data_IF_370582601929
#
_entry.id   IF_370582601929
#
_cell.length_a   1.000
_cell.length_b   1.000
_cell.length_c   1.000
_cell.angle_alpha   90.00
_cell.angle_beta   90.00
_cell.angle_gamma   90.00
#
_symmetry.space_group_name_H-M   'P 1'
#
loop_
_entity.id
_entity.type
_entity.pdbx_description
1 polymer ?
#
# COMPACT_ATOMS: atom_id res chain seq x y z
N UNK A 1 5.57 -0.69 -1.75
CA UNK A 1 5.23 -2.44 -1.96
C UNK A 1 3.88 -2.95 -1.66
N UNK A 2 3.84 -3.97 -1.95
CA UNK A 2 2.42 -4.82 -1.36
C UNK A 2 3.40 -5.98 -0.34
N UNK A 3 2.63 -5.75 0.93
CA UNK A 3 2.85 -6.77 2.08
C UNK A 3 2.71 -7.81 1.52
N UNK A 4 3.26 -8.96 2.19
CA UNK A 4 3.90 -10.40 1.73
C UNK A 4 3.87 -10.76 0.19
N UNK A 5 3.83 -9.94 -0.37
CA UNK A 5 4.28 -10.31 -2.42
C UNK A 5 5.46 -11.21 -2.15
N UNK A 6 5.01 -12.53 -3.21
CA UNK A 6 5.75 -13.57 -3.31
C UNK A 6 5.30 -14.64 -2.88
N UNK A 7 4.25 -14.49 -1.58
CA UNK A 7 4.20 -15.88 -0.45
C UNK A 7 3.27 -16.41 -1.34
N UNK A 8 2.86 -18.20 -1.21
CA UNK A 8 1.86 -19.02 -1.90
C UNK A 8 0.74 -18.88 -0.86
N UNK A 9 -0.58 -18.71 -1.75
CA UNK A 9 -2.31 -19.13 -1.50
C UNK A 9 -2.13 -19.78 -0.06
N UNK A 10 -2.73 -19.29 1.19
CA UNK A 10 -3.01 -20.04 2.04
C UNK A 10 -1.53 -19.48 3.28
N UNK A 11 -0.27 -18.74 2.76
CA UNK A 11 0.51 -18.88 3.52
C UNK A 11 -0.23 -17.20 4.40
N UNK A 12 -0.15 -17.63 5.98
CA UNK A 12 -0.84 -17.10 7.07
C UNK A 12 -0.04 -15.59 7.06
N UNK A 13 1.51 -15.55 6.38
CA UNK A 13 2.08 -14.49 6.14
C UNK A 13 3.09 -14.33 8.06
N UNK A 14 3.56 -13.50 8.05
CA UNK A 14 4.57 -12.76 9.03
C UNK A 14 3.40 -12.51 10.39
N UNK A 15 3.63 -13.48 11.40
CA UNK A 15 2.42 -13.18 12.45
C UNK A 15 0.79 -13.58 12.00
N UNK A 16 0.76 -14.36 11.36
CA UNK A 16 -0.79 -14.81 11.06
C UNK A 16 -0.93 -13.51 9.99
N UNK A 17 -0.49 -12.35 9.84
CA UNK A 17 -0.90 -11.14 9.57
C UNK A 17 -1.66 -11.46 7.92
N UNK A 18 -1.43 -11.91 7.20
CA UNK A 18 -2.26 -12.09 5.98
C UNK A 18 -3.53 -13.25 6.12
N UNK A 19 -3.65 -13.73 7.29
CA UNK A 19 -5.40 -14.27 7.57
C UNK A 19 -6.43 -13.48 8.67
N UNK A 20 -5.90 -12.39 9.06
CA UNK A 20 -6.46 -11.62 10.04
C UNK A 20 -7.02 -9.96 9.19
N UNK A 21 -8.14 -9.98 9.99
CA UNK A 21 -8.96 -8.75 9.89
C UNK A 21 -8.04 -7.01 10.13
N UNK A 22 -7.30 -6.39 9.50
CA UNK A 22 -6.90 -5.96 10.32
C UNK A 22 -7.43 -4.35 9.06
N UNK A 23 -6.85 -3.40 10.31
CA UNK A 23 -6.97 -1.92 9.48
C UNK A 23 -5.36 -1.44 9.56
N UNK A 24 -5.12 -1.08 7.73
CA UNK A 24 -3.94 -0.41 7.49
C UNK A 24 -4.14 0.92 6.83
N UNK A 25 -2.98 1.44 6.32
CA UNK A 25 -3.51 2.75 5.74
C UNK A 25 -3.82 2.86 4.26
N UNK A 26 -3.68 1.29 3.47
CA UNK A 26 -3.92 1.61 2.20
C UNK A 26 -4.33 -0.29 1.74
N UNK A 27 -5.45 -0.18 0.87
CA UNK A 27 -5.59 -1.31 0.12
C UNK A 27 -5.42 -1.28 -1.08
N UNK A 28 -5.26 -2.06 -2.12
CA UNK A 28 -4.51 -2.07 -3.52
C UNK A 28 -6.17 -2.02 -4.32
N UNK A 29 -6.06 -1.26 -4.97
CA UNK A 29 -7.42 -1.51 -6.08
C UNK A 29 -7.67 -2.35 -6.83
N UNK A 30 -6.88 -3.33 -7.12
CA UNK A 30 -7.45 -4.92 -7.48
C UNK A 30 -8.50 -5.11 -7.02
N UNK A 31 -8.43 -5.29 -5.45
CA UNK A 31 -9.90 -5.65 -4.89
C UNK A 31 -9.86 -4.37 -3.83
N UNK A 32 -11.41 -3.17 -3.89
CA UNK A 32 -11.88 -2.32 -3.32
C UNK A 32 -13.12 -2.48 -3.30
N UNK A 33 -13.17 -2.42 -2.26
CA UNK A 33 -14.74 -2.11 -1.71
C UNK A 33 -14.80 -0.55 -0.58
N UNK A 34 -15.76 0.42 -1.15
CA UNK A 34 -16.29 1.39 -0.19
C UNK A 34 -17.52 2.02 -0.41
N UNK A 35 -17.87 2.45 1.32
CA UNK A 35 -19.03 3.24 1.07
C UNK A 35 -19.55 3.85 -0.52
N UNK A 36 -20.89 4.32 -0.57
CA UNK A 36 -20.55 5.83 -1.57
C UNK A 36 -20.92 6.60 -1.30
N UNK A 37 -21.52 6.91 -0.05
CA UNK A 37 -21.22 8.56 0.24
C UNK A 37 -19.82 8.74 0.93
N UNK A 38 -19.18 7.88 1.26
CA UNK A 38 -17.65 7.96 1.19
C UNK A 38 -16.62 8.36 0.13
N UNK A 39 -17.16 8.00 -1.33
CA UNK A 39 -16.54 7.77 -2.32
C UNK A 39 -16.98 9.82 -2.85
N UNK A 40 -18.06 9.99 -2.50
CA UNK A 40 -18.70 11.18 -3.35
C UNK A 40 -18.38 12.46 -2.11
N UNK A 41 -18.30 11.97 -1.48
CA UNK A 41 -17.95 12.98 -0.09
C UNK A 41 -15.83 13.32 -0.49
N UNK A 42 -15.64 12.53 -0.64
CA UNK A 42 -13.98 12.31 -1.11
C UNK A 42 -14.05 12.96 -2.43
N UNK A 43 -14.98 12.91 -3.43
CA UNK A 43 -14.82 13.82 -4.85
C UNK A 43 -14.08 12.44 -5.35
N UNK A 44 -14.27 11.09 -5.37
CA UNK A 44 -13.80 10.05 -5.69
C UNK A 44 -12.02 10.09 -5.88
N UNK A 45 -11.47 9.05 -7.10
CA UNK A 45 -10.11 8.89 -7.25
C UNK A 45 -9.57 10.37 -8.21
N UNK A 46 -8.60 10.60 -7.62
CA UNK A 46 -7.93 12.23 -8.21
C UNK A 46 -7.27 11.80 -9.43
N UNK A 47 -7.92 12.12 -10.40
CA UNK A 47 -7.85 12.16 -11.93
C UNK A 47 -6.24 12.34 -12.39
N UNK A 48 -5.12 12.97 -11.46
CA UNK A 48 -4.28 12.95 -11.70
C UNK A 48 -3.23 12.03 -11.76
N UNK A 49 -3.90 10.83 -10.92
CA UNK A 49 -3.19 9.92 -10.57
C UNK A 49 -4.08 9.03 -11.26
N UNK A 50 -3.53 8.72 -12.40
CA UNK A 50 -4.04 8.10 -13.84
C UNK A 50 -4.33 6.36 -13.96
N UNK A 51 -2.77 6.14 -12.96
CA UNK A 51 -2.19 4.90 -13.03
C UNK A 51 -1.59 4.31 -11.88
N UNK A 52 -0.84 5.23 -11.52
CA UNK A 52 -0.54 5.09 -10.03
C UNK A 52 -1.08 5.50 -8.61
N UNK A 53 -0.72 5.05 -7.68
CA UNK A 53 -0.67 5.47 -6.48
C UNK A 53 -2.21 5.88 -6.44
N UNK A 54 -3.65 5.66 -7.08
CA UNK A 54 -4.86 6.63 -7.18
C UNK A 54 -5.54 6.21 -5.67
N UNK A 55 -5.40 4.28 -5.52
CA UNK A 55 -6.04 3.30 -4.28
C UNK A 55 -5.32 3.89 -3.07
N UNK A 56 -3.43 4.05 -2.65
CA UNK A 56 -3.19 4.40 -1.88
C UNK A 56 -3.89 6.13 -1.39
N UNK A 57 -3.42 7.29 -2.56
CA UNK A 57 -4.33 8.78 -2.29
C UNK A 57 -5.83 8.30 -2.10
N UNK A 58 -6.49 7.80 -2.21
CA UNK A 58 -8.12 7.40 -1.76
C UNK A 58 -8.25 7.28 -0.46
N UNK A 59 -7.39 5.62 -0.32
CA UNK A 59 -7.46 5.13 1.41
C UNK A 59 -6.63 6.04 2.31
N UNK A 60 -5.55 6.83 2.08
CA UNK A 60 -4.91 8.09 2.97
C UNK A 60 -6.07 9.08 2.69
N UNK A 61 -6.45 9.88 1.70
CA UNK A 61 -7.85 10.59 2.39
C UNK A 61 -8.88 10.29 2.76
N UNK A 62 -9.17 9.57 2.25
CA UNK A 62 -10.29 8.58 3.58
C UNK A 62 -10.04 8.56 5.20
N UNK A 63 -8.74 8.28 5.42
CA UNK A 63 -8.26 7.97 6.92
C UNK A 63 -8.46 9.56 7.00
N UNK A 64 -7.93 10.40 6.53
CA UNK A 64 -7.78 12.05 7.14
C UNK A 64 -9.04 12.53 7.20
N UNK A 65 -10.19 11.89 6.45
CA UNK A 65 -11.52 12.42 6.57
C UNK A 65 -11.85 11.37 8.04
N UNK A 66 -10.99 10.73 8.72
CA UNK A 66 -11.70 9.81 10.09
C UNK A 66 -12.12 8.15 9.82
N UNK A 67 -11.99 7.85 8.40
CA UNK A 67 -12.58 6.67 8.37
C UNK A 67 -11.29 5.75 8.26
N UNK A 68 -11.92 4.29 8.38
CA UNK A 68 -10.98 2.93 8.63
C UNK A 68 -10.93 2.45 7.00
N UNK A 69 -8.99 2.05 6.62
CA UNK A 69 -9.40 1.35 5.86
C UNK A 69 -9.12 -0.53 6.35
N UNK A 70 -9.99 -1.45 6.02
CA UNK A 70 -9.88 -2.25 6.70
C UNK A 70 -9.46 -3.46 5.15
N UNK A 71 -8.20 -4.22 5.61
CA UNK A 71 -7.89 -5.21 5.07
C UNK A 71 -8.38 -6.94 5.28
N UNK A 72 -9.49 -7.62 4.67
CA UNK A 72 -9.64 -8.87 4.95
C UNK A 72 -9.47 -9.66 4.16
N UNK A 73 -9.37 -10.92 4.56
CA UNK A 73 -8.91 -12.39 4.07
C UNK A 73 -9.72 -13.24 3.49
N UNK A 74 -11.34 -12.45 4.07
CA UNK A 74 -12.58 -13.51 3.43
C UNK A 74 -13.25 -12.62 1.83
N UNK A 75 -12.32 -11.67 1.34
CA UNK A 75 -12.42 -11.78 0.00
C UNK A 75 -11.93 -11.95 -0.76
N UNK A 76 -11.93 -12.57 -1.89
CA UNK A 76 -10.47 -12.97 -2.87
C UNK A 76 -10.65 -13.16 -3.98
N UNK A 77 -9.77 -12.19 -4.90
CA UNK A 77 -9.68 -12.29 -6.33
C UNK A 77 -8.66 -12.56 -6.67
N UNK A 78 -8.85 -13.20 -7.94
CA UNK A 78 -7.48 -13.69 -8.88
C UNK A 78 -6.97 -12.44 -9.55
N UNK A 79 -5.99 -11.47 -9.39
CA UNK A 79 -5.27 -10.34 -9.99
C UNK A 79 -4.08 -10.84 -11.07
N UNK A 80 -4.34 -11.04 -12.41
CA UNK A 80 -3.30 -10.98 -13.37
C UNK A 80 -2.45 -9.72 -13.44
N UNK A 81 -1.70 -9.33 -12.33
CA UNK A 81 -1.13 -7.96 -12.87
C UNK A 81 -0.55 -7.60 -13.74
N UNK A 82 -0.88 -6.47 -13.66
CA UNK A 82 -0.34 -5.74 -15.29
C UNK A 82 -0.62 -6.58 -16.70
N UNK A 83 -1.55 -7.26 -17.01
CA UNK A 83 -1.83 -8.04 -17.71
C UNK A 83 -2.71 -6.92 -19.13
N UNK A 84 -3.24 -6.03 -18.71
CA UNK A 84 -4.06 -4.69 -19.17
C UNK A 84 -2.96 -3.69 -19.49
N UNK A 85 -2.38 -3.29 -18.27
CA UNK A 85 -1.24 -1.89 -18.19
C UNK A 85 -0.09 -1.99 -19.09
N UNK A 86 0.21 -3.76 -19.05
CA UNK A 86 1.72 -3.92 -19.09
C UNK A 86 2.67 -3.11 -18.21
N UNK A 87 4.02 -3.27 -18.15
CA UNK A 87 4.91 -2.67 -17.23
C UNK A 87 5.52 -1.34 -17.77
N UNK A 88 6.28 -0.61 -16.66
CA UNK A 88 6.70 1.00 -16.95
C UNK A 88 7.64 0.88 -17.55
N UNK A 89 7.54 0.06 -18.97
CA UNK A 89 8.40 -0.02 -19.76
C UNK A 89 8.94 1.00 -21.11
N UNK A 90 8.16 2.24 -21.18
CA UNK A 90 8.49 3.28 -22.20
C UNK A 90 8.67 4.60 -21.65
N UNK A 91 9.81 5.40 -21.91
CA UNK A 91 9.80 6.91 -21.25
C UNK A 91 8.95 7.84 -21.22
N UNK A 92 7.56 7.44 -21.82
CA UNK A 92 6.37 8.20 -21.82
C UNK A 92 5.64 7.81 -20.41
N UNK A 93 5.99 6.28 -20.49
CA UNK A 93 5.28 5.38 -19.08
C UNK A 93 5.89 5.98 -17.76
N UNK A 94 7.06 6.15 -17.91
CA UNK A 94 8.00 6.33 -16.91
C UNK A 94 7.63 7.64 -16.06
N UNK A 95 7.51 8.76 -17.05
CA UNK A 95 7.52 9.85 -17.09
C UNK A 95 5.96 10.25 -16.15
N UNK A 96 5.35 9.52 -17.33
CA UNK A 96 3.84 9.42 -16.46
C UNK A 96 3.74 9.39 -15.01
N UNK A 97 4.75 8.08 -14.36
CA UNK A 97 4.50 7.74 -13.19
C UNK A 97 5.45 8.28 -12.21
N UNK A 98 6.43 8.95 -12.69
CA UNK A 98 7.00 9.63 -12.00
C UNK A 98 6.28 10.92 -11.88
N UNK A 99 5.89 11.45 -12.24
CA UNK A 99 4.58 12.80 -12.31
C UNK A 99 3.79 12.44 -11.42
N UNK A 100 2.84 11.21 -11.35
CA UNK A 100 2.02 10.74 -10.41
C UNK A 100 2.78 10.55 -8.87
N UNK A 101 3.81 9.81 -8.89
CA UNK A 101 4.55 9.67 -7.60
C UNK A 101 4.44 10.62 -6.98
N UNK A 102 5.42 12.22 -7.97
CA UNK A 102 5.59 13.07 -7.42
C UNK A 102 4.58 13.90 -6.53
N UNK A 103 3.51 13.84 -7.57
CA UNK A 103 2.00 14.46 -7.29
C UNK A 103 1.38 13.90 -5.90
N UNK A 104 1.56 12.56 -5.82
CA UNK A 104 1.58 11.71 -4.74
C UNK A 104 2.06 12.43 -3.61
N UNK A 105 3.56 12.28 -3.50
CA UNK A 105 3.94 12.55 -2.48
C UNK A 105 4.19 13.97 -1.64
N UNK A 106 4.24 15.14 -3.03
CA UNK A 106 3.72 16.58 -2.42
C UNK A 106 2.39 16.32 -1.45
N UNK A 107 1.47 15.91 -1.83
CA UNK A 107 -0.19 15.97 -1.14
C UNK A 107 -0.04 15.38 0.26
N UNK A 108 0.38 13.94 0.21
CA UNK A 108 0.58 13.76 1.46
C UNK A 108 2.24 13.72 2.00
N UNK A 109 2.52 14.48 2.04
CA UNK A 109 4.33 14.87 2.53
C UNK A 109 4.18 14.86 4.28
N UNK A 110 2.95 15.36 4.84
CA UNK A 110 3.28 15.31 6.35
C UNK A 110 2.76 13.77 7.11
N UNK A 111 1.74 13.52 6.43
CA UNK A 111 1.35 12.05 6.36
C UNK A 111 2.53 10.80 6.28
N UNK A 112 3.84 11.02 4.87
CA UNK A 112 4.99 10.19 4.40
C UNK A 112 5.98 10.70 5.87
N UNK A 113 5.89 11.49 6.49
CA UNK A 113 7.29 12.45 7.14
C UNK A 113 7.03 11.79 8.53
N UNK A 114 5.61 11.68 8.69
CA UNK A 114 5.15 11.16 10.11
C UNK A 114 5.78 9.01 10.38
N UNK A 115 5.41 8.23 8.83
CA UNK A 115 5.14 7.51 8.92
C UNK A 115 3.83 6.65 9.13
N UNK A 116 3.94 5.54 8.45
CA UNK A 116 2.55 4.49 8.52
C UNK A 116 2.40 3.65 9.52
N UNK A 117 1.15 4.12 10.55
CA UNK A 117 1.01 4.23 12.09
C UNK A 117 0.84 2.44 11.81
N UNK A 118 0.47 1.83 10.87
CA UNK A 118 0.28 0.50 10.85
C UNK A 118 1.32 -0.08 10.80
N UNK A 119 2.27 0.40 10.98
CA UNK A 119 3.59 -0.44 10.20
C UNK A 119 4.60 0.02 11.23
N UNK A 120 5.32 -1.30 11.52
CA UNK A 120 6.34 -1.16 12.80
C UNK A 120 7.64 -0.50 11.89
N UNK A 121 8.38 0.25 12.77
CA UNK A 121 9.25 1.07 12.66
C UNK A 121 10.74 0.48 12.95
N UNK A 122 10.41 -0.48 13.48
CA UNK A 122 11.78 -1.40 13.20
C UNK A 122 12.04 -2.59 12.50
N UNK A 123 10.52 -2.45 11.34
CA UNK A 123 10.44 -3.04 9.96
C UNK A 123 11.05 -2.54 9.14
N UNK A 124 11.89 -3.05 7.88
CA UNK A 124 12.38 -2.93 7.20
C UNK A 124 11.63 -1.83 5.95
N UNK A 125 11.66 -0.52 5.64
CA UNK A 125 10.90 -0.24 4.33
C UNK A 125 10.88 -0.80 3.22
N UNK A 126 12.31 -1.15 3.01
CA UNK A 126 12.93 -1.44 1.43
C UNK A 126 12.68 -2.76 1.03
N UNK A 127 11.68 -3.79 2.13
CA UNK A 127 11.42 -4.95 1.61
C UNK A 127 10.05 -5.09 1.84
N UNK A 128 9.39 -6.15 0.74
CA UNK A 128 7.83 -6.15 1.76
C UNK A 128 7.84 -7.46 2.53
N UNK A 129 8.33 -8.46 3.61
CA UNK A 129 8.76 -9.26 3.84
C UNK A 129 8.64 -9.27 5.52
N UNK A 130 8.24 -8.12 6.15
CA UNK A 130 8.50 -7.75 7.42
C UNK A 130 9.58 -8.23 8.24
N UNK A 131 11.11 -8.25 7.16
CA UNK A 131 11.99 -7.86 8.11
C UNK A 131 12.90 -7.52 8.97
N UNK A 132 13.27 -7.47 9.81
CA UNK A 132 14.19 -6.50 10.80
C UNK A 132 14.79 -5.58 9.56
N UNK A 133 14.25 -4.38 10.35
CA UNK A 133 15.01 -2.98 9.57
C UNK A 133 16.52 -3.30 9.51
N UNK A 134 17.34 -2.49 8.56
CA UNK A 134 18.53 -2.83 8.44
C UNK A 134 19.51 -2.13 9.34
N UNK A 135 18.99 -1.06 9.94
CA UNK A 135 19.55 0.19 10.68
C UNK A 135 20.14 -0.70 12.37
N UNK A 136 18.96 -1.67 12.72
CA UNK A 136 18.52 -2.44 13.66
C UNK A 136 19.11 -3.73 13.98
N UNK A 137 19.45 -4.41 12.71
CA UNK A 137 20.14 -5.71 12.38
C UNK A 137 20.86 -6.26 13.44
N UNK A 138 22.39 -5.14 13.71
CA UNK A 138 23.15 -5.36 14.74
C UNK A 138 22.86 -5.59 15.88
N UNK A 139 21.86 -5.13 16.52
CA UNK A 139 21.18 -5.30 17.89
C UNK A 139 20.90 -6.82 18.21
N UNK A 140 20.54 -7.85 17.28
CA UNK A 140 20.15 -8.91 17.18
C UNK A 140 20.95 -10.10 16.31
N UNK A 141 21.52 -9.44 15.74
CA UNK A 141 23.45 -10.21 15.64
C UNK A 141 24.38 -11.06 16.04
N UNK A 142 24.24 -10.25 17.71
CA UNK A 142 25.32 -10.41 19.02
C UNK A 142 24.98 -11.33 19.83
N UNK A 143 24.00 -12.33 19.56
CA UNK A 143 23.23 -13.19 20.35
C UNK A 143 24.17 -14.31 19.87
N UNK A 144 25.05 -14.70 18.79
CA UNK A 144 25.78 -15.98 18.59
C UNK A 144 27.01 -15.71 19.50
#
# INVERSE_FOLDING_TARGET
GHSHKGRSSGDDGYYHRASLIQNVSAVTGALMMFDRDVFEILDGFDTSLATACNDVDFCLRAREAGYLNVYTPNAQAYHLESATRGYEDTPEKLSRFQTEVTHFQQRHELLLSKGDPYYNINLSLDSEQFEIAPSLKHLFDNNK
#
